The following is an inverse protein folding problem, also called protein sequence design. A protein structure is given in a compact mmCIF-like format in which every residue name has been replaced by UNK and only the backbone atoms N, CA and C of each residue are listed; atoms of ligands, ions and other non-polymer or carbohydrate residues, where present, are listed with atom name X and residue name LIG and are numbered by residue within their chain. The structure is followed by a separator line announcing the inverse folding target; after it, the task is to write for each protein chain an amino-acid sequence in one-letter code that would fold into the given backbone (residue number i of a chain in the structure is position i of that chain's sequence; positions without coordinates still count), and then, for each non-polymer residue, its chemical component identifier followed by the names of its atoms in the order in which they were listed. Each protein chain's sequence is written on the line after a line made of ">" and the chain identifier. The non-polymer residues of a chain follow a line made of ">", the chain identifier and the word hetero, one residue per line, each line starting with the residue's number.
data_IF_391496497395
#
_entry.id   IF_391496497395
#
_cell.length_a   1.000
_cell.length_b   1.000
_cell.length_c   1.000
_cell.angle_alpha   90.00
_cell.angle_beta   90.00
_cell.angle_gamma   90.00
#
_symmetry.space_group_name_H-M   'P 1'
#
loop_
_entity.id
_entity.type
_entity.pdbx_description
1 polymer ?
#
# COMPACT_ATOMS: atom_id res chain seq x y z
N UNK A 1 -10.18 -9.87 -14.90
CA UNK A 1 -11.21 -10.16 -13.80
C UNK A 1 -11.00 -8.35 -13.33
N UNK A 2 -12.42 -7.48 -13.51
CA UNK A 2 -12.60 -6.18 -12.76
C UNK A 2 -12.63 -5.16 -13.48
N UNK A 3 -13.65 -4.68 -14.39
CA UNK A 3 -14.03 -3.45 -14.68
C UNK A 3 -14.92 -2.66 -13.72
N UNK A 4 -15.55 -3.93 -12.99
CA UNK A 4 -16.90 -2.90 -11.90
C UNK A 4 -16.61 -2.25 -10.92
N UNK A 5 -15.45 -2.83 -10.39
CA UNK A 5 -14.98 -2.05 -8.74
C UNK A 5 -14.08 -0.87 -8.98
N UNK A 6 -13.33 -0.73 -9.98
CA UNK A 6 -12.70 0.64 -10.49
C UNK A 6 -13.59 1.37 -10.74
N UNK A 7 -14.23 0.91 -11.94
CA UNK A 7 -15.39 1.88 -12.20
C UNK A 7 -16.47 2.98 -11.23
N UNK A 8 -16.68 2.63 -9.95
CA UNK A 8 -17.38 3.01 -8.96
C UNK A 8 -16.13 4.44 -8.57
N UNK A 9 -15.28 4.84 -9.44
CA UNK A 9 -14.25 5.52 -8.84
C UNK A 9 -14.25 6.82 -9.77
N UNK A 10 -14.85 8.18 -9.42
CA UNK A 10 -14.37 9.38 -10.17
C UNK A 10 -13.09 9.55 -10.82
N UNK A 11 -11.91 9.53 -9.77
CA UNK A 11 -10.83 9.24 -10.28
C UNK A 11 -9.41 8.13 -9.73
N UNK A 12 -8.68 7.86 -10.70
CA UNK A 12 -7.61 7.19 -10.58
C UNK A 12 -6.25 7.73 -10.90
N UNK A 13 -5.08 7.35 -9.47
CA UNK A 13 -3.65 8.16 -9.51
C UNK A 13 -2.74 7.02 -9.57
N UNK A 14 -2.14 7.00 -10.62
CA UNK A 14 -1.06 5.78 -11.18
C UNK A 14 0.21 6.72 -11.31
N UNK A 15 1.70 6.39 -10.67
CA UNK A 15 2.62 7.37 -11.01
C UNK A 15 3.57 5.97 -10.98
N UNK A 16 4.84 5.71 -11.55
CA UNK A 16 5.83 5.31 -11.77
C UNK A 16 6.53 4.88 -10.26
N UNK A 17 6.37 5.96 -9.39
CA UNK A 17 6.83 6.03 -8.03
C UNK A 17 5.86 5.19 -6.72
N UNK A 18 5.11 4.66 -7.43
CA UNK A 18 3.93 3.59 -6.46
C UNK A 18 3.85 2.36 -6.86
N UNK A 19 5.10 1.70 -7.85
CA UNK A 19 5.21 0.93 -8.18
C UNK A 19 6.24 0.08 -6.85
N UNK A 20 5.92 -1.23 -6.77
CA UNK A 20 6.39 -2.29 -5.87
C UNK A 20 8.20 -2.02 -6.22
N UNK A 21 8.33 -2.30 -6.96
CA UNK A 21 9.99 -2.34 -7.27
C UNK A 21 10.95 -0.91 -6.61
N UNK A 22 9.71 0.15 -6.04
CA UNK A 22 10.22 1.37 -5.40
C UNK A 22 9.99 0.86 -4.29
N UNK A 23 11.33 1.25 -3.28
CA UNK A 23 11.49 1.18 -1.65
C UNK A 23 10.44 1.33 -1.10
N UNK A 24 10.34 3.12 -1.44
CA UNK A 24 9.51 4.15 -0.60
C UNK A 24 8.48 4.25 -1.60
N UNK A 25 8.06 3.44 -2.30
CA UNK A 25 6.27 3.60 -2.73
C UNK A 25 5.13 3.71 -1.92
N UNK A 26 4.96 3.58 -0.58
CA UNK A 26 4.23 4.06 0.71
C UNK A 26 4.39 5.30 0.86
N UNK A 27 5.79 5.87 1.15
CA UNK A 27 5.92 7.03 1.37
C UNK A 27 5.39 8.26 0.18
N UNK A 28 6.11 7.64 -1.33
CA UNK A 28 5.44 8.63 -2.34
C UNK A 28 4.02 8.43 -2.40
N UNK A 29 3.12 7.66 -1.85
CA UNK A 29 1.77 7.27 -2.11
C UNK A 29 1.56 8.40 -0.96
N UNK A 30 1.53 8.97 0.64
CA UNK A 30 0.77 9.32 1.76
C UNK A 30 1.49 10.92 1.18
N UNK A 31 2.59 10.99 0.41
CA UNK A 31 2.90 12.22 -0.10
C UNK A 31 1.89 12.86 -0.96
N UNK A 32 1.37 12.13 -1.53
CA UNK A 32 0.50 12.51 -3.18
C UNK A 32 -0.56 12.54 -2.31
N UNK A 33 -1.13 11.54 -1.51
CA UNK A 33 -2.61 11.96 -0.68
C UNK A 33 -2.57 13.16 0.05
N UNK A 34 -1.37 13.77 0.60
CA UNK A 34 -1.27 14.47 1.23
C UNK A 34 -1.86 15.95 0.55
N UNK A 35 -1.56 16.11 -1.11
CA UNK A 35 -1.20 16.91 -1.42
C UNK A 35 -3.03 17.07 -2.05
N UNK A 36 -3.26 15.64 -2.30
CA UNK A 36 -5.27 15.63 -2.89
C UNK A 36 -5.97 16.17 -1.91
N UNK A 37 -5.73 15.87 -0.76
CA UNK A 37 -6.62 16.39 0.58
C UNK A 37 -6.65 17.64 0.40
N UNK A 38 -5.02 18.10 0.67
CA UNK A 38 -4.85 19.59 0.98
C UNK A 38 -5.85 20.41 -0.57
N UNK A 39 -5.82 19.81 -1.77
CA UNK A 39 -6.49 20.78 -2.87
C UNK A 39 -8.28 20.85 -2.26
N UNK A 40 -8.59 19.49 -1.79
CA UNK A 40 -9.75 19.18 -1.82
C UNK A 40 -10.32 20.28 -0.83
N UNK A 41 -9.79 20.62 0.45
CA UNK A 41 -10.17 21.22 1.60
C UNK A 41 -11.33 22.27 1.75
N UNK A 42 -12.34 21.74 1.54
CA UNK A 42 -13.77 22.16 1.54
C UNK A 42 -14.82 21.51 0.45
N UNK A 43 -14.76 20.34 -0.01
CA UNK A 43 -15.44 19.98 -1.16
C UNK A 43 -15.25 18.91 -0.83
N UNK A 44 -16.63 18.23 -0.21
CA UNK A 44 -17.23 17.21 -0.14
C UNK A 44 -16.91 16.32 0.42
N UNK A 45 -17.71 14.80 0.93
CA UNK A 45 -16.17 13.74 1.23
C UNK A 45 -16.00 12.84 0.67
N UNK A 46 -14.89 12.57 1.05
CA UNK A 46 -14.00 11.48 0.40
C UNK A 46 -14.13 9.88 0.36
N UNK A 47 -14.29 9.31 -0.37
CA UNK A 47 -14.29 8.17 -0.37
C UNK A 47 -12.85 7.77 -1.31
N UNK A 48 -11.53 7.28 -0.77
CA UNK A 48 -10.35 6.36 -1.32
C UNK A 48 -10.32 5.01 -0.91
N UNK A 49 -9.98 4.47 -2.36
CA UNK A 49 -8.96 3.23 -1.92
C UNK A 49 -7.28 3.39 -1.95
N UNK A 50 -6.56 2.91 -1.32
CA UNK A 50 -5.44 2.61 -2.02
C UNK A 50 -4.72 1.48 -1.69
N UNK A 51 -4.05 1.34 -2.71
CA UNK A 51 -3.25 -0.63 -2.92
C UNK A 51 -1.85 0.10 -2.34
N UNK A 52 -1.72 -0.78 -1.01
CA UNK A 52 0.14 -0.72 -0.50
C UNK A 52 0.39 -1.82 -0.97
N UNK A 53 1.15 -1.60 -1.88
CA UNK A 53 2.27 -2.95 -2.69
C UNK A 53 3.36 -3.53 -1.88
N UNK A 54 3.42 -2.83 -0.73
CA UNK A 54 5.41 -2.97 -0.10
C UNK A 54 5.16 -4.29 0.20
N UNK A 55 4.37 -5.26 0.86
CA UNK A 55 4.43 -6.19 0.82
C UNK A 55 4.74 -7.53 -0.48
N UNK A 56 4.33 -6.69 -1.48
CA UNK A 56 4.76 -7.45 -2.83
C UNK A 56 6.24 -7.75 -3.27
N UNK A 57 6.93 -8.31 -3.68
CA UNK A 57 8.26 -8.39 -4.32
C UNK A 57 8.70 -7.29 -4.58
N UNK A 58 9.93 -6.65 -4.74
CA UNK A 58 10.90 -7.38 -3.78
C UNK A 58 10.62 -5.90 -2.30
N UNK A 59 10.95 -7.24 -1.47
CA UNK A 59 10.67 -7.43 0.04
C UNK A 59 11.96 -7.31 0.80
N UNK A 60 13.05 -7.27 -0.11
CA UNK A 60 14.53 -7.72 0.14
C UNK A 60 15.38 -6.09 0.70
N UNK A 61 14.64 -4.53 0.01
CA UNK A 61 15.01 -3.50 0.19
C UNK A 61 14.51 -2.91 1.72
N UNK A 62 13.70 -3.84 2.20
CA UNK A 62 13.53 -3.30 3.90
C UNK A 62 14.67 -4.34 5.17
N UNK A 63 15.81 -4.76 4.84
CA UNK A 63 16.73 -5.17 5.22
C UNK A 63 18.31 -4.49 4.66
N UNK A 64 18.95 -3.84 5.78
CA UNK A 64 20.02 -3.50 5.36
C UNK A 64 20.88 -4.45 4.72
N UNK A 65 21.93 -4.99 4.12
CA UNK A 65 23.06 -5.23 3.77
C UNK A 65 22.46 -6.93 3.31
N UNK A 66 20.42 -6.92 2.93
CA UNK A 66 20.02 -7.89 2.65
C UNK A 66 20.62 -8.37 0.59
N UNK A 67 20.99 -9.80 0.73
CA UNK A 67 21.13 -10.04 -1.03
C UNK A 67 19.95 -9.88 -1.70
N UNK A 68 20.02 -9.85 -3.05
CA UNK A 68 18.63 -10.05 -3.89
C UNK A 68 17.94 -11.58 -3.53
N UNK A 69 16.62 -11.40 -3.30
CA UNK A 69 16.27 -12.15 -2.82
C UNK A 69 14.84 -12.19 -1.91
N UNK A 70 13.63 -12.54 -1.74
CA UNK A 70 12.55 -12.10 -0.24
C UNK A 70 12.32 -13.81 0.00
N UNK A 71 12.67 -13.03 2.09
CA UNK A 71 12.61 -14.08 2.49
C UNK A 71 10.97 -13.64 3.34
N UNK A 72 10.93 -14.91 4.66
CA UNK A 72 9.99 -14.66 5.21
C UNK A 72 10.65 -13.52 6.46
N UNK A 73 12.14 -13.31 6.81
CA UNK A 73 12.51 -12.23 7.56
C UNK A 73 12.27 -11.06 6.94
N UNK A 74 12.52 -10.56 5.39
CA UNK A 74 12.30 -9.45 4.50
C UNK A 74 11.32 -8.96 4.33
N UNK A 75 10.26 -10.28 4.39
CA UNK A 75 8.85 -9.75 4.59
C UNK A 75 8.49 -9.22 5.90
N UNK A 76 8.34 -9.86 6.71
CA UNK A 76 8.34 -9.41 8.26
C UNK A 76 8.84 -7.37 8.14
N UNK A 77 10.15 -7.31 7.58
CA UNK A 77 10.61 -6.20 7.48
C UNK A 77 9.82 -4.95 6.44
N UNK A 78 9.23 -5.70 5.75
CA UNK A 78 7.63 -4.93 4.63
C UNK A 78 6.80 -4.61 5.57
N UNK A 79 6.34 -5.76 6.54
CA UNK A 79 5.35 -5.42 7.51
C UNK A 79 5.75 -3.88 8.11
N UNK A 80 6.55 -3.83 9.32
CA UNK A 80 7.20 -2.83 10.29
C UNK A 80 7.05 -1.56 9.42
N UNK A 81 7.48 -1.78 8.21
CA UNK A 81 7.70 -0.61 7.28
C UNK A 81 6.49 0.09 6.88
N UNK A 82 5.43 -0.76 6.65
CA UNK A 82 4.36 -0.41 6.80
C UNK A 82 3.82 -0.10 8.09
N UNK A 83 3.50 -0.83 9.05
CA UNK A 83 3.12 -0.24 10.45
C UNK A 83 3.71 1.26 10.63
N UNK A 84 4.62 1.53 10.62
CA UNK A 84 5.76 2.62 11.17
C UNK A 84 4.96 3.83 10.13
N UNK A 85 4.05 3.45 9.18
CA UNK A 85 3.69 4.77 8.38
C UNK A 85 2.14 4.41 8.34
N UNK A 86 1.39 3.48 8.71
CA UNK A 86 -0.34 3.45 8.70
C UNK A 86 -0.62 4.72 9.59
N UNK A 87 -0.31 5.15 10.53
CA UNK A 87 -0.62 6.21 11.00
C UNK A 87 -0.23 7.51 10.35
N UNK A 88 0.96 7.52 9.87
CA UNK A 88 1.02 9.00 8.92
C UNK A 88 -0.22 8.97 8.15
N UNK A 89 -0.09 7.78 7.58
CA UNK A 89 -2.00 7.71 6.31
C UNK A 89 -3.24 8.60 7.10
N UNK A 90 -3.25 7.30 7.81
CA UNK A 90 -4.64 7.54 8.79
C UNK A 90 -5.27 9.09 9.76
N UNK A 91 -3.79 9.73 9.98
CA UNK A 91 -4.13 11.24 10.02
C UNK A 91 -4.76 12.22 9.16
N UNK A 92 -4.41 11.70 7.83
CA UNK A 92 -5.44 12.48 6.93
C UNK A 92 -6.78 12.25 6.84
N UNK A 93 -7.09 11.23 7.57
CA UNK A 93 -8.61 10.62 7.92
C UNK A 93 -9.29 10.79 8.76
N UNK A 94 -8.73 11.83 9.83
CA UNK A 94 -9.11 12.48 11.40
C UNK A 94 -11.16 11.69 11.80
N UNK A 95 -10.78 11.21 12.43
CA UNK A 95 -12.40 10.41 13.17
C UNK A 95 -13.30 11.92 13.33
N UNK A 96 -13.58 12.94 13.07
CA UNK A 96 -13.69 13.66 13.57
C UNK A 96 -14.63 14.79 12.50
N UNK A 97 -13.80 14.32 11.21
CA UNK A 97 -15.25 14.54 10.02
C UNK A 97 -15.59 12.92 9.69
N UNK A 98 -17.00 14.32 9.56
CA UNK A 98 -18.31 13.18 9.94
C UNK A 98 -18.56 11.83 9.46
N UNK A 99 -17.77 11.83 7.81
CA UNK A 99 -17.63 10.65 7.45
C UNK A 99 -16.36 9.97 6.14
N UNK A 100 -15.71 9.37 7.32
CA UNK A 100 -14.62 9.20 6.53
C UNK A 100 -14.87 6.98 6.88
N UNK A 101 -14.86 6.49 6.08
CA UNK A 101 -14.87 4.99 6.09
C UNK A 101 -13.05 4.47 5.73
N UNK A 102 -12.15 4.57 6.25
CA UNK A 102 -10.94 3.85 6.21
C UNK A 102 -10.83 2.42 6.02
N UNK A 103 -10.61 1.98 4.59
CA UNK A 103 -10.89 0.33 4.77
C UNK A 103 -9.33 0.15 4.54
N UNK A 104 -8.54 -0.66 5.06
CA UNK A 104 -7.60 -1.27 4.24
C UNK A 104 -7.26 -2.74 3.89
N UNK A 105 -7.31 -2.91 2.59
CA UNK A 105 -7.01 -3.95 1.97
C UNK A 105 -5.93 -4.82 2.29
N UNK A 106 -6.21 -5.66 3.08
CA UNK A 106 -4.63 -6.48 2.95
C UNK A 106 -4.65 -7.36 1.86
N UNK A 107 -3.68 -8.25 1.15
CA UNK A 107 -3.48 -8.72 -0.38
C UNK A 107 -4.29 -9.95 -0.06
N UNK A 108 -4.87 -10.54 -1.61
CA UNK A 108 -5.95 -11.45 -2.09
C UNK A 108 -4.99 -12.35 -2.03
N UNK A 109 -3.61 -12.55 -1.93
CA UNK A 109 -3.01 -13.31 -1.54
C UNK A 109 -1.41 -13.10 -1.01
N UNK A 110 -1.19 -14.27 0.07
CA UNK A 110 0.52 -14.21 0.61
C UNK A 110 0.91 -14.82 0.10
N UNK A 111 2.65 -14.61 -0.58
CA UNK A 111 3.79 -15.15 -1.03
C UNK A 111 3.96 -15.88 -0.48
N UNK A 112 4.07 -17.87 -0.70
CA UNK A 112 4.67 -18.20 -0.37
C UNK A 112 6.42 -17.90 -0.30
N UNK A 113 7.04 -18.83 1.10
CA UNK A 113 8.85 -18.69 0.84
C UNK A 113 9.12 -19.98 1.39
N UNK A 114 8.55 -21.16 0.81
CA UNK A 114 9.00 -22.42 0.52
C UNK A 114 8.37 -23.86 1.67
N UNK A 115 6.78 -22.66 1.77
CA UNK A 115 5.87 -24.01 2.74
C UNK A 115 5.22 -24.64 1.48
N UNK A 116 5.35 -26.67 2.13
CA UNK A 116 5.24 -26.91 0.77
C UNK A 116 6.16 -27.36 -0.33
N UNK A 117 7.74 -26.39 -0.61
CA UNK A 117 7.81 -26.31 -1.52
C UNK A 117 7.62 -25.22 -2.57
N UNK A 118 6.52 -25.07 -2.05
CA UNK A 118 5.92 -23.29 -3.18
C UNK A 118 6.75 -21.94 -2.86
N UNK A 119 7.21 -21.43 -3.78
CA UNK A 119 7.45 -20.24 -3.37
C UNK A 119 6.51 -19.04 -4.43
N UNK A 120 6.34 -17.92 -3.73
CA UNK A 120 5.68 -16.93 -4.31
C UNK A 120 4.22 -17.10 -4.25
N UNK A 121 3.49 -16.46 -5.22
CA UNK A 121 1.23 -17.05 -5.32
C UNK A 121 2.09 -18.03 -6.55
N UNK A 122 1.41 -18.90 -5.74
CA UNK A 122 1.19 -20.25 -7.43
C UNK A 122 0.42 -19.94 -8.21
N UNK A 123 1.08 -19.90 -9.58
CA UNK A 123 -0.10 -20.10 -11.00
C UNK A 123 -0.58 -21.87 -10.85
#
# INVERSE_FOLDING_TARGET
>A
MGKVFPSMFKESYWHPRFACTVKESMDNQIHYIQKIMAERAGSQPVMMYINIDTIHYPNHFYVEGAAPGDTVETHAAALRYIDARIDGLLKHFPPNRRRNVSLLSVPITVPAYGEDGKYFHSF
#
